data_IF_741919569305
#
_entry.id   IF_741919569305
#
_cell.length_a   1.000
_cell.length_b   1.000
_cell.length_c   1.000
_cell.angle_alpha   90.00
_cell.angle_beta   90.00
_cell.angle_gamma   90.00
#
_symmetry.space_group_name_H-M   'P 1'
#
loop_
_entity.id
_entity.type
_entity.pdbx_description
1 polymer ?
#
# COMPACT_ATOMS: atom_id res chain seq x y z
N UNK A 1 -33.61 24.26 -30.35
CA UNK A 1 -32.48 23.20 -29.18
C UNK A 1 -31.24 23.44 -29.47
N UNK A 2 -30.67 23.98 -28.36
CA UNK A 2 -29.61 24.62 -28.63
C UNK A 2 -28.18 23.49 -28.06
N UNK A 3 -27.08 23.73 -28.92
CA UNK A 3 -26.13 22.81 -29.28
C UNK A 3 -25.24 22.25 -28.19
N UNK A 4 -25.48 22.87 -26.75
CA UNK A 4 -25.05 22.57 -25.43
C UNK A 4 -25.86 21.39 -24.69
N UNK A 5 -27.19 20.48 -25.30
CA UNK A 5 -27.87 20.00 -25.02
C UNK A 5 -27.70 18.67 -25.78
N UNK A 6 -27.08 18.76 -27.28
CA UNK A 6 -26.61 17.72 -27.71
C UNK A 6 -25.13 17.01 -27.21
N UNK A 7 -24.38 17.91 -27.10
CA UNK A 7 -23.17 17.65 -26.02
C UNK A 7 -23.50 17.01 -25.36
N UNK A 8 -24.16 17.54 -24.13
CA UNK A 8 -24.63 17.04 -22.79
C UNK A 8 -25.14 15.05 -22.58
N UNK A 9 -25.81 15.32 -24.05
CA UNK A 9 -26.86 13.93 -23.88
C UNK A 9 -25.65 12.92 -25.03
N UNK A 10 -24.62 13.52 -25.92
CA UNK A 10 -23.34 12.56 -26.52
C UNK A 10 -22.55 12.05 -25.36
N UNK A 11 -22.45 12.91 -24.18
CA UNK A 11 -21.38 12.43 -23.19
C UNK A 11 -22.33 11.83 -22.21
N UNK A 12 -23.88 12.15 -22.12
CA UNK A 12 -23.89 10.65 -21.31
C UNK A 12 -24.20 9.81 -22.04
N UNK A 13 -24.18 9.72 -22.92
CA UNK A 13 -24.39 8.31 -23.82
C UNK A 13 -23.39 7.60 -24.06
N UNK A 14 -22.10 8.36 -24.01
CA UNK A 14 -20.95 7.62 -24.24
C UNK A 14 -20.43 7.56 -22.37
N UNK A 15 -20.96 7.89 -21.32
CA UNK A 15 -20.93 7.18 -20.29
C UNK A 15 -21.97 6.15 -19.84
N UNK A 16 -23.05 6.25 -20.50
CA UNK A 16 -24.28 4.99 -20.73
C UNK A 16 -23.44 3.44 -21.13
N UNK A 17 -23.07 3.88 -22.16
CA UNK A 17 -22.01 3.05 -23.24
C UNK A 17 -20.70 2.11 -22.96
N UNK A 18 -20.69 3.04 -22.31
CA UNK A 18 -18.72 2.58 -21.36
C UNK A 18 -19.25 2.04 -20.35
N UNK A 19 -20.91 2.02 -19.94
CA UNK A 19 -20.94 1.68 -18.41
C UNK A 19 -21.32 0.25 -18.38
N UNK A 20 -22.12 -0.32 -19.79
CA UNK A 20 -22.57 -1.57 -19.86
C UNK A 20 -21.83 -2.52 -20.84
N UNK A 21 -20.73 -2.24 -20.97
CA UNK A 21 -19.92 -2.91 -21.69
C UNK A 21 -18.37 -3.63 -21.29
N UNK A 22 -17.98 -3.40 -19.59
CA UNK A 22 -17.41 -3.61 -18.83
C UNK A 22 -17.73 -4.24 -17.69
N UNK A 23 -18.50 -5.24 -18.20
CA UNK A 23 -18.58 -6.70 -17.54
C UNK A 23 -17.95 -7.79 -18.19
N UNK A 24 -16.37 -7.97 -18.84
CA UNK A 24 -15.70 -9.23 -18.70
C UNK A 24 -15.43 -9.71 -17.55
N UNK A 25 -15.77 -10.80 -16.98
CA UNK A 25 -16.03 -11.60 -15.34
C UNK A 25 -14.03 -11.90 -15.63
N UNK A 26 -13.54 -11.01 -14.63
CA UNK A 26 -12.36 -11.36 -14.17
C UNK A 26 -12.87 -11.67 -12.74
N UNK A 27 -12.40 -13.24 -12.89
CA UNK A 27 -13.19 -14.11 -11.52
C UNK A 27 -11.89 -13.54 -10.31
N UNK A 28 -11.94 -12.07 -9.60
CA UNK A 28 -11.45 -12.23 -8.72
C UNK A 28 -12.43 -12.48 -7.65
N UNK A 29 -12.25 -13.47 -6.81
CA UNK A 29 -12.44 -13.88 -5.28
C UNK A 29 -12.85 -12.70 -4.31
N UNK A 30 -13.91 -12.52 -3.68
CA UNK A 30 -14.22 -11.82 -2.92
C UNK A 30 -13.80 -11.88 -1.28
N UNK A 31 -13.27 -11.65 -0.10
CA UNK A 31 -13.89 -10.11 -0.36
C UNK A 31 -13.34 -9.94 1.51
N UNK A 32 -14.17 -8.64 1.77
CA UNK A 32 -14.34 -7.63 2.99
C UNK A 32 -13.35 -6.98 3.68
N UNK A 33 -13.84 -5.63 4.11
CA UNK A 33 -14.64 -4.76 3.96
C UNK A 33 -14.52 -3.80 5.16
N UNK A 34 -14.31 -2.77 4.53
CA UNK A 34 -14.79 -1.54 5.65
C UNK A 34 -13.67 -1.51 6.91
N UNK A 35 -13.26 0.14 6.95
CA UNK A 35 -13.87 1.52 7.83
C UNK A 35 -12.37 2.24 6.83
N UNK A 36 -13.78 3.55 7.37
CA UNK A 36 -12.52 5.04 7.34
C UNK A 36 -12.01 4.92 8.58
N UNK A 37 -10.46 5.50 8.91
CA UNK A 37 -10.12 6.63 8.96
C UNK A 37 -8.77 7.38 9.21
N UNK A 38 -9.14 8.93 8.54
CA UNK A 38 -7.91 9.66 8.57
C UNK A 38 -7.31 9.59 9.63
N UNK A 39 -5.96 9.24 9.24
CA UNK A 39 -4.24 9.21 10.45
C UNK A 39 -3.81 10.08 9.90
N UNK A 40 -3.43 11.40 10.25
CA UNK A 40 -2.34 12.57 10.09
C UNK A 40 -1.39 11.93 10.57
N UNK A 41 -0.49 11.92 9.59
CA UNK A 41 1.36 11.65 10.27
C UNK A 41 1.51 12.91 11.41
N UNK A 42 1.47 11.94 12.66
CA UNK A 42 2.17 12.82 13.51
C UNK A 42 3.26 12.64 13.40
N UNK A 43 3.78 13.49 12.88
CA UNK A 43 5.49 14.43 13.18
C UNK A 43 5.49 14.43 14.99
N UNK A 44 5.86 13.32 15.32
CA UNK A 44 6.18 13.86 16.90
C UNK A 44 7.61 14.25 16.72
N UNK A 45 7.31 15.97 16.70
CA UNK A 45 8.34 16.67 16.95
C UNK A 45 8.92 16.59 18.64
N UNK A 46 10.07 15.96 18.74
CA UNK A 46 10.67 16.25 20.34
C UNK A 46 11.00 17.49 20.82
N UNK A 47 9.73 18.11 21.61
CA UNK A 47 9.76 19.65 22.00
C UNK A 47 9.40 18.55 23.63
N UNK A 48 10.78 18.54 24.44
CA UNK A 48 10.46 18.39 25.55
C UNK A 48 10.20 19.27 26.47
N UNK A 49 9.23 19.30 26.88
CA UNK A 49 8.58 19.62 28.24
C UNK A 49 9.10 19.40 29.81
N UNK A 50 9.93 19.83 30.29
CA UNK A 50 10.52 19.46 31.54
C UNK A 50 9.20 19.39 32.04
N UNK A 51 9.43 17.94 33.15
CA UNK A 51 8.47 17.64 34.19
C UNK A 51 9.68 16.76 35.02
N UNK A 52 10.04 17.64 36.15
CA UNK A 52 11.07 17.12 37.09
C UNK A 52 9.47 16.77 37.97
N UNK A 53 9.65 15.77 38.51
CA UNK A 53 9.23 15.71 40.33
C UNK A 53 9.02 13.79 40.60
N UNK A 54 9.84 13.32 40.29
CA UNK A 54 9.44 12.20 40.98
C UNK A 54 10.41 11.67 42.45
N UNK A 55 9.63 11.85 43.21
CA UNK A 55 9.42 11.55 44.64
C UNK A 55 11.20 10.79 44.87
N UNK A 56 11.92 11.84 45.51
CA UNK A 56 13.11 10.83 46.45
C UNK A 56 12.14 10.20 47.69
N UNK A 57 12.79 9.24 48.07
CA UNK A 57 12.30 8.43 49.38
C UNK A 57 13.93 9.15 49.97
N UNK A 58 13.64 9.31 50.77
CA UNK A 58 14.90 10.41 51.80
C UNK A 58 15.83 9.08 52.48
N UNK A 59 17.40 8.90 51.92
CA UNK A 59 18.30 9.03 52.78
C UNK A 59 19.03 9.78 53.24
N UNK A 60 18.85 10.40 54.52
CA UNK A 60 19.77 11.78 55.15
C UNK A 60 21.33 10.85 55.20
N UNK A 61 22.22 11.22 54.67
CA UNK A 61 24.05 11.12 54.64
C UNK A 61 24.59 12.11 54.49
N UNK A 62 25.04 12.70 55.50
CA UNK A 62 26.16 13.65 55.72
C UNK A 62 27.54 13.81 54.85
N UNK A 63 27.45 15.16 54.57
CA UNK A 63 28.64 15.59 53.26
C UNK A 63 29.63 14.14 53.69
N UNK A 64 29.88 14.11 52.35
CA UNK A 64 31.57 13.70 52.10
C UNK A 64 31.57 13.60 50.63
N UNK A 65 32.07 14.45 50.19
CA UNK A 65 32.85 15.12 49.09
C UNK A 65 34.08 13.93 48.53
N UNK A 66 33.81 12.72 48.68
CA UNK A 66 34.66 11.55 48.56
C UNK A 66 35.13 11.44 46.81
N UNK A 67 35.65 11.65 45.70
CA UNK A 67 35.96 11.17 44.69
C UNK A 67 35.76 10.33 44.26
N UNK A 68 34.84 9.47 44.10
CA UNK A 68 34.56 8.27 43.62
C UNK A 68 34.91 8.47 42.05
N UNK A 69 36.37 8.16 41.70
CA UNK A 69 36.43 7.55 40.54
C UNK A 69 35.91 6.31 40.66
N UNK A 70 35.01 6.20 40.40
CA UNK A 70 34.31 4.47 40.47
C UNK A 70 35.44 3.83 38.97
N UNK A 71 36.08 3.36 39.63
CA UNK A 71 36.80 2.69 38.41
C UNK A 71 35.97 1.62 38.28
N UNK A 72 36.11 1.45 36.94
CA UNK A 72 34.98 0.28 35.96
C UNK A 72 35.35 -1.52 35.75
N UNK A 73 35.08 -1.50 37.15
CA UNK A 73 34.56 -2.96 37.40
C UNK A 73 33.11 -3.13 36.64
N UNK A 74 33.81 -3.81 35.17
CA UNK A 74 32.36 -4.49 34.60
C UNK A 74 31.59 -5.50 35.08
N UNK A 75 31.27 -5.48 36.37
CA UNK A 75 29.96 -6.03 37.35
C UNK A 75 29.09 -5.90 37.53
N UNK A 76 28.71 -4.40 37.09
CA UNK A 76 27.10 -4.01 37.27
C UNK A 76 26.23 -4.88 37.52
N UNK A 77 25.90 -5.70 38.04
CA UNK A 77 25.10 -6.40 38.01
C UNK A 77 23.51 -5.73 37.38
N UNK A 78 22.96 -6.84 36.00
CA UNK A 78 22.31 -5.73 35.29
C UNK A 78 20.65 -6.30 35.77
N UNK A 79 20.02 -5.01 36.41
CA UNK A 79 18.61 -5.26 37.07
C UNK A 79 17.95 -4.90 35.85
N UNK A 80 16.96 -5.93 35.54
CA UNK A 80 15.84 -5.49 34.87
C UNK A 80 14.96 -5.11 34.70
N UNK A 81 14.54 -4.70 36.10
CA UNK A 81 13.88 -4.01 36.59
C UNK A 81 13.63 -2.00 35.67
N UNK A 82 14.81 -1.72 35.26
CA UNK A 82 15.31 -0.59 34.81
C UNK A 82 14.71 -0.72 33.21
N UNK A 83 14.57 -1.84 32.87
CA UNK A 83 14.72 -1.71 31.32
C UNK A 83 13.17 -2.33 31.12
N UNK A 84 12.72 -1.52 29.77
CA UNK A 84 11.58 -1.76 28.95
C UNK A 84 12.04 -2.61 27.41
N UNK A 85 11.02 -2.75 26.65
CA UNK A 85 11.19 -3.33 25.20
C UNK A 85 9.89 -2.82 24.70
N UNK A 86 10.39 -2.26 23.57
CA UNK A 86 8.98 -1.94 22.94
C UNK A 86 8.95 -2.68 21.05
N UNK A 87 8.86 -3.18 20.87
CA UNK A 87 8.76 -4.19 19.73
C UNK A 87 8.23 -2.99 18.69
N UNK A 88 9.04 -2.79 17.64
CA UNK A 88 8.93 -1.85 16.56
C UNK A 88 7.65 -2.23 15.36
N UNK A 89 8.29 -3.39 14.83
CA UNK A 89 7.53 -4.07 13.78
C UNK A 89 8.49 -5.85 13.62
N UNK A 90 8.04 -6.00 12.64
CA UNK A 90 8.79 -7.54 11.52
C UNK A 90 9.27 -7.17 10.35
N UNK A 91 10.24 -7.54 9.53
CA UNK A 91 10.27 -7.48 8.82
C UNK A 91 11.54 -8.54 8.45
N UNK A 92 12.26 -8.60 6.98
CA UNK A 92 13.05 -9.97 6.71
C UNK A 92 14.58 -8.93 6.48
N UNK A 93 15.48 -9.09 7.06
CA UNK A 93 16.68 -8.64 7.03
C UNK A 93 17.34 -9.84 7.00
N UNK A 94 18.14 -9.25 5.65
CA UNK A 94 19.78 -10.28 5.25
C UNK A 94 19.03 -12.04 4.80
N UNK A 95 17.96 -11.68 4.65
CA UNK A 95 17.15 -13.28 4.04
C UNK A 95 16.65 -14.05 5.73
N UNK A 96 16.68 -13.63 6.54
CA UNK A 96 16.28 -13.66 7.55
C UNK A 96 14.95 -12.62 8.52
N UNK A 97 13.63 -13.64 8.78
CA UNK A 97 12.85 -12.61 9.29
C UNK A 97 13.17 -12.53 11.06
N UNK A 98 13.05 -11.08 11.14
CA UNK A 98 13.66 -10.24 12.28
C UNK A 98 12.16 -9.31 12.92
N UNK A 99 12.74 -9.20 14.41
CA UNK A 99 11.90 -8.33 15.17
C UNK A 99 12.92 -7.33 15.30
N UNK A 100 12.27 -5.49 14.99
CA UNK A 100 13.11 -4.67 15.90
C UNK A 100 12.55 -4.04 16.51
N UNK A 101 13.10 -3.94 17.81
CA UNK A 101 12.55 -3.43 18.81
C UNK A 101 13.19 -2.30 19.35
N UNK A 102 13.17 -1.10 20.25
CA UNK A 102 13.64 -0.22 21.31
C UNK A 102 13.88 -0.74 22.55
N UNK A 103 15.00 -0.46 23.19
CA UNK A 103 15.09 -0.48 24.49
C UNK A 103 15.27 0.42 25.14
N UNK A 104 14.86 0.46 26.54
CA UNK A 104 14.54 2.16 27.05
C UNK A 104 15.25 1.63 28.35
N UNK A 105 15.42 2.81 29.16
CA UNK A 105 16.35 2.89 30.44
C UNK A 105 15.23 3.55 31.25
N UNK A 106 14.91 3.21 32.95
CA UNK A 106 14.13 4.27 33.65
C UNK A 106 12.57 3.68 34.16
N UNK A 107 12.33 2.73 34.60
CA UNK A 107 11.61 2.26 34.69
C UNK A 107 10.00 1.97 35.08
N UNK A 108 9.50 3.41 34.80
CA UNK A 108 8.12 4.22 35.85
C UNK A 108 7.36 4.85 34.91
N UNK A 109 8.22 4.98 33.41
CA UNK A 109 7.39 5.81 32.25
C UNK A 109 7.57 5.23 30.92
N UNK A 110 7.47 3.61 30.83
CA UNK A 110 8.95 3.02 30.38
C UNK A 110 9.70 3.04 28.49
N UNK A 111 8.80 3.84 28.13
CA UNK A 111 8.89 4.17 27.01
C UNK A 111 8.83 5.56 26.63
N UNK A 112 8.95 6.82 27.33
CA UNK A 112 8.43 8.04 26.52
C UNK A 112 9.69 8.21 26.35
N UNK A 113 11.05 8.31 26.91
CA UNK A 113 11.76 8.90 27.05
C UNK A 113 13.07 8.45 25.30
N UNK A 114 14.27 9.02 25.28
CA UNK A 114 14.60 8.34 24.14
C UNK A 114 15.41 7.11 24.20
N UNK A 115 15.57 6.31 22.97
CA UNK A 115 15.88 4.45 23.38
C UNK A 115 16.88 4.49 23.71
N UNK A 116 17.53 3.44 24.40
CA UNK A 116 18.73 3.09 24.07
C UNK A 116 19.58 2.99 23.33
N UNK A 117 18.80 2.54 22.12
CA UNK A 117 18.73 1.89 21.21
C UNK A 117 17.81 1.22 20.62
N UNK A 118 18.06 0.61 19.10
CA UNK A 118 17.25 0.03 17.97
C UNK A 118 18.19 -0.86 17.71
N UNK A 119 17.35 -2.00 17.97
CA UNK A 119 17.95 -3.25 18.01
C UNK A 119 17.04 -4.40 17.10
N UNK A 120 17.69 -5.17 15.97
CA UNK A 120 17.29 -6.20 15.58
C UNK A 120 16.94 -7.82 16.38
N UNK A 121 16.59 -8.40 16.18
CA UNK A 121 16.84 -9.99 16.76
C UNK A 121 16.04 -10.99 15.54
N UNK A 122 16.41 -12.22 15.74
CA UNK A 122 15.38 -13.22 14.60
C UNK A 122 14.09 -13.62 15.77
N UNK A 123 12.94 -13.64 14.49
CA UNK A 123 11.46 -13.72 15.34
C UNK A 123 11.61 -14.71 15.87
N UNK A 124 12.16 -16.25 15.62
CA UNK A 124 11.94 -17.06 16.69
C UNK A 124 12.78 -16.55 18.32
N UNK A 125 13.78 -16.42 18.10
CA UNK A 125 14.12 -15.93 19.11
C UNK A 125 13.15 -14.89 20.05
N UNK A 126 13.02 -14.05 19.44
CA UNK A 126 11.75 -13.07 20.06
C UNK A 126 11.14 -13.96 20.58
N UNK A 127 9.80 -14.91 19.95
CA UNK A 127 8.86 -15.31 20.36
C UNK A 127 8.83 -16.42 21.27
N UNK A 128 10.17 -16.80 21.49
CA UNK A 128 10.82 -17.70 22.34
C UNK A 128 11.09 -17.25 24.30
N UNK A 129 11.63 -15.88 23.34
CA UNK A 129 11.74 -14.66 24.75
C UNK A 129 10.23 -14.34 25.49
N UNK A 130 9.61 -13.88 24.78
CA UNK A 130 7.89 -13.23 25.03
C UNK A 130 7.32 -14.32 25.52
N UNK A 131 7.04 -15.69 24.80
CA UNK A 131 6.75 -16.88 25.75
C UNK A 131 7.20 -17.26 27.03
N UNK A 132 8.15 -17.34 27.26
CA UNK A 132 9.05 -17.76 28.18
C UNK A 132 8.82 -16.88 29.24
N UNK A 133 8.86 -15.29 28.94
CA UNK A 133 8.26 -14.26 29.84
C UNK A 133 6.89 -14.34 30.31
N UNK A 134 6.02 -14.59 30.04
CA UNK A 134 4.63 -15.09 29.60
C UNK A 134 4.32 -16.46 30.79
N UNK A 135 4.85 -17.40 30.45
CA UNK A 135 5.31 -18.67 31.52
C UNK A 135 5.51 -18.04 32.96
N UNK A 136 6.52 -17.05 32.90
CA UNK A 136 6.89 -17.14 34.22
C UNK A 136 6.31 -16.34 34.72
N UNK A 137 5.49 -14.79 34.19
CA UNK A 137 4.59 -14.13 34.57
C UNK A 137 3.49 -14.86 35.28
N UNK A 138 2.48 -15.86 34.55
CA UNK A 138 1.30 -16.88 35.29
C UNK A 138 1.70 -17.82 35.95
N UNK A 139 3.09 -18.35 36.27
CA UNK A 139 3.81 -18.96 37.09
C UNK A 139 3.76 -18.42 39.00
N UNK A 140 4.13 -16.76 38.31
CA UNK A 140 3.81 -15.75 39.48
C UNK A 140 2.45 -15.79 40.08
N UNK A 141 1.38 -15.03 39.03
CA UNK A 141 0.75 -15.12 39.30
C UNK A 141 -0.30 -16.50 39.50
N UNK A 142 -0.16 -17.24 40.26
CA UNK A 142 -0.70 -18.47 40.40
C UNK A 142 -1.44 -19.12 39.04
N UNK A 143 -1.22 -19.13 38.04
CA UNK A 143 -2.01 -18.94 36.60
C UNK A 143 -1.71 -20.31 35.86
N UNK A 144 -2.31 -21.38 35.42
CA UNK A 144 -1.28 -22.23 34.75
C UNK A 144 -1.71 -21.60 32.93
N UNK A 145 0.14 -21.54 32.68
CA UNK A 145 0.09 -21.21 31.29
C UNK A 145 0.21 -22.25 30.41
N UNK A 146 -0.70 -22.37 29.36
CA UNK A 146 -1.05 -23.08 28.09
C UNK A 146 -0.23 -22.70 27.46
N UNK A 147 0.56 -23.32 26.86
CA UNK A 147 1.78 -23.01 25.94
C UNK A 147 1.16 -22.99 24.62
N UNK A 148 0.51 -21.96 23.15
CA UNK A 148 0.23 -21.85 22.18
C UNK A 148 0.42 -23.05 21.25
N UNK A 149 -0.20 -23.59 20.63
CA UNK A 149 -0.06 -25.14 19.56
C UNK A 149 0.91 -24.33 18.69
N UNK A 150 0.94 -23.24 18.10
CA UNK A 150 1.43 -22.68 17.34
C UNK A 150 3.06 -21.97 17.67
N UNK A 151 3.65 -22.46 19.06
CA UNK A 151 4.78 -22.86 19.92
C UNK A 151 5.77 -23.58 19.31
N UNK A 152 5.31 -25.06 18.03
CA UNK A 152 6.32 -25.86 18.29
C UNK A 152 6.97 -25.53 16.69
N UNK A 153 6.35 -24.04 15.84
CA UNK A 153 6.58 -23.87 14.91
C UNK A 153 7.95 -22.99 15.46
N UNK A 154 8.27 -22.89 16.56
CA UNK A 154 9.34 -22.03 16.74
C UNK A 154 10.90 -22.01 15.94
N UNK A 155 10.63 -23.35 16.09
CA UNK A 155 11.59 -24.25 15.55
C UNK A 155 11.06 -24.77 13.63
N UNK A 156 12.23 -25.19 12.85
CA UNK A 156 12.17 -25.39 11.97
C UNK A 156 11.39 -26.77 11.72
N UNK A 157 10.10 -26.79 11.57
CA UNK A 157 8.95 -28.23 11.98
C UNK A 157 7.87 -28.66 10.35
N UNK A 158 8.31 -30.10 10.17
CA UNK A 158 7.79 -30.46 9.21
C UNK A 158 6.21 -30.13 8.85
N UNK A 159 5.87 -29.81 7.89
CA UNK A 159 4.45 -29.53 7.93
C UNK A 159 3.92 -30.09 6.58
N UNK A 160 2.72 -30.83 6.27
CA UNK A 160 1.83 -31.22 5.23
C UNK A 160 1.26 -30.03 5.00
N UNK A 161 1.20 -29.51 3.42
CA UNK A 161 0.62 -28.80 2.66
C UNK A 161 -0.02 -29.16 1.18
N UNK A 162 -1.72 -29.94 1.25
CA UNK A 162 -1.87 -30.85 0.07
C UNK A 162 -1.10 -31.83 0.28
N UNK A 163 -0.17 -32.38 -0.88
CA UNK A 163 0.77 -33.85 -1.35
C UNK A 163 1.93 -33.54 -0.53
N UNK A 164 2.41 -32.25 -0.71
CA UNK A 164 3.63 -32.12 -0.29
C UNK A 164 3.94 -31.81 1.11
N UNK A 165 5.39 -32.38 1.28
CA UNK A 165 5.82 -32.12 2.87
C UNK A 165 6.81 -30.71 2.51
N UNK A 166 6.46 -29.50 3.31
CA UNK A 166 7.36 -28.49 3.79
C UNK A 166 7.85 -28.37 5.24
N UNK A 167 8.81 -27.26 5.21
CA UNK A 167 9.02 -27.17 6.76
C UNK A 167 8.47 -25.60 6.95
N UNK A 168 8.30 -25.25 8.32
CA UNK A 168 7.36 -24.74 8.79
C UNK A 168 8.48 -23.63 9.76
N UNK A 169 8.32 -22.45 10.34
CA UNK A 169 8.41 -21.66 10.84
C UNK A 169 7.73 -20.24 11.06
N UNK A 170 7.53 -19.95 12.23
CA UNK A 170 7.13 -18.93 12.54
C UNK A 170 8.12 -17.17 11.68
N UNK A 171 7.45 -16.51 10.94
CA UNK A 171 8.45 -15.36 10.61
C UNK A 171 7.48 -13.95 10.47
N UNK A 172 7.99 -13.15 9.54
CA UNK A 172 7.10 -12.44 9.69
C UNK A 172 6.33 -12.40 8.63
N UNK A 173 4.64 -11.53 8.89
CA UNK A 173 3.42 -11.34 8.06
C UNK A 173 3.74 -10.34 6.96
N UNK A 174 3.29 -10.60 6.08
CA UNK A 174 3.80 -10.25 4.24
C UNK A 174 2.68 -8.89 3.87
N UNK A 175 1.50 -9.57 4.84
CA UNK A 175 0.17 -8.08 4.92
C UNK A 175 0.96 -7.10 6.21
N UNK A 176 1.20 -7.74 6.81
CA UNK A 176 1.22 -5.96 8.01
C UNK A 176 2.66 -6.51 8.70
N UNK A 177 3.40 -5.19 8.51
CA UNK A 177 4.85 -5.65 10.03
C UNK A 177 4.62 -5.27 11.22
N UNK A 178 3.59 -5.71 11.49
CA UNK A 178 3.15 -5.96 12.57
C UNK A 178 2.42 -7.09 13.37
N UNK A 179 2.76 -8.07 12.09
CA UNK A 179 1.56 -9.50 12.44
C UNK A 179 3.19 -10.58 12.75
N UNK A 180 2.71 -11.67 12.54
CA UNK A 180 3.88 -12.66 12.80
C UNK A 180 2.70 -13.52 11.73
N UNK A 181 3.45 -14.55 11.04
CA UNK A 181 2.47 -15.57 10.06
C UNK A 181 3.49 -16.79 10.12
N UNK A 182 3.09 -17.89 9.63
CA UNK A 182 3.94 -18.88 9.41
C UNK A 182 5.00 -18.74 8.35
N UNK A 183 5.77 -19.81 7.82
CA UNK A 183 6.60 -19.46 6.60
C UNK A 183 7.10 -20.29 6.23
N UNK A 184 6.94 -20.91 5.01
CA UNK A 184 7.12 -22.59 4.45
C UNK A 184 8.41 -22.40 3.96
N UNK A 185 9.26 -23.43 3.93
CA UNK A 185 10.41 -23.64 3.23
C UNK A 185 10.94 -24.96 2.64
N UNK A 186 12.08 -24.96 1.50
CA UNK A 186 11.79 -26.29 1.20
C UNK A 186 13.16 -27.26 1.77
N UNK A 187 13.91 -26.88 3.05
CA UNK A 187 14.78 -27.52 3.67
C UNK A 187 14.70 -27.39 5.07
N UNK A 188 15.07 -28.04 5.71
CA UNK A 188 14.86 -28.46 7.46
C UNK A 188 15.99 -27.17 8.55
N UNK A 189 16.78 -26.86 7.34
CA UNK A 189 17.15 -25.37 8.54
C UNK A 189 16.62 -23.82 8.23
N UNK A 190 15.30 -24.64 7.44
CA UNK A 190 14.65 -22.89 7.32
C UNK A 190 15.60 -21.66 6.76
N UNK A 191 16.01 -22.00 5.53
CA UNK A 191 16.77 -20.85 4.97
C UNK A 191 16.36 -20.93 3.83
N UNK A 192 15.49 -21.77 2.59
CA UNK A 192 15.28 -21.27 1.64
C UNK A 192 13.45 -20.99 1.67
N UNK A 193 13.46 -20.26 1.31
CA UNK A 193 11.81 -19.58 1.88
C UNK A 193 10.78 -20.64 0.42
N UNK A 194 9.92 -20.80 0.49
CA UNK A 194 8.90 -21.19 -0.37
C UNK A 194 7.77 -20.45 -0.30
N UNK A 195 6.88 -20.29 -1.68
CA UNK A 195 5.70 -19.56 -1.86
C UNK A 195 4.73 -20.64 -2.35
N UNK A 196 3.97 -21.22 -1.82
CA UNK A 196 2.81 -22.04 -2.32
C UNK A 196 1.32 -21.69 -2.58
N UNK A 197 1.06 -21.66 -4.04
CA UNK A 197 -0.11 -20.94 -4.02
C UNK A 197 -1.06 -20.94 -3.58
N UNK A 198 -1.90 -20.29 -3.19
CA UNK A 198 -3.27 -20.21 -2.49
C UNK A 198 -2.96 -20.31 -0.66
N UNK A 199 -2.13 -20.38 -0.51
CA UNK A 199 -1.46 -20.79 1.01
C UNK A 199 -0.74 -19.47 1.44
N UNK A 200 -1.36 -18.83 2.86
CA UNK A 200 -1.19 -17.98 2.94
C UNK A 200 -0.51 -18.04 4.32
N UNK A 201 -0.65 -18.75 4.70
CA UNK A 201 -0.33 -19.12 6.18
C UNK A 201 -1.27 -18.92 7.59
N UNK A 202 -2.51 -18.56 6.51
CA UNK A 202 -3.69 -18.28 7.51
C UNK A 202 -4.62 -19.76 8.49
N UNK A 203 -4.45 -21.01 7.50
CA UNK A 203 -5.05 -21.38 8.06
C UNK A 203 -4.29 -22.18 9.47
N UNK A 204 -3.38 -22.00 10.30
CA UNK A 204 -2.89 -22.11 11.17
C UNK A 204 -3.01 -20.99 12.21
N UNK A 205 -3.70 -21.58 13.20
CA UNK A 205 -4.35 -20.30 14.75
C UNK A 205 -2.74 -20.18 15.02
N UNK A 206 -2.69 -18.26 14.93
CA UNK A 206 -1.48 -17.70 15.79
C UNK A 206 -1.98 -17.16 16.51
N UNK A 207 -3.28 -17.20 16.64
CA UNK A 207 -3.91 -16.21 18.12
C UNK A 207 -3.67 -16.11 19.46
N UNK A 208 -3.17 -17.50 19.62
CA UNK A 208 -2.08 -17.55 20.84
C UNK A 208 -0.85 -16.98 21.17
N UNK A 209 -0.64 -16.65 19.77
CA UNK A 209 1.17 -15.22 20.28
C UNK A 209 0.81 -14.19 19.39
N UNK A 210 0.02 -13.33 20.60
CA UNK A 210 0.00 -11.69 20.25
C UNK A 210 1.73 -11.12 20.92
N UNK A 211 2.11 -10.83 20.06
CA UNK A 211 3.40 -10.02 20.57
C UNK A 211 2.43 -8.40 20.28
N UNK A 212 3.06 -7.48 21.38
CA UNK A 212 2.20 -6.44 21.32
C UNK A 212 3.49 -5.39 20.97
N UNK A 213 3.28 -5.20 19.49
CA UNK A 213 3.61 -4.74 18.65
C UNK A 213 3.12 -3.15 18.90
N UNK A 214 4.17 -2.27 18.74
CA UNK A 214 4.25 -0.84 19.34
C UNK A 214 3.87 -0.14 20.54
N UNK A 215 3.82 -1.17 21.84
CA UNK A 215 2.93 -1.09 22.59
C UNK A 215 4.87 -0.98 23.33
N UNK A 216 4.78 -0.63 24.92
CA UNK A 216 6.27 -0.61 25.85
C UNK A 216 5.83 -2.13 26.59
N UNK A 217 6.99 -2.62 26.53
CA UNK A 217 6.53 -4.00 27.83
C UNK A 217 7.67 -3.92 28.85
N UNK A 218 7.76 -4.14 30.28
CA UNK A 218 8.51 -3.99 31.07
C UNK A 218 9.13 -5.38 31.08
N UNK A 219 10.35 -5.69 30.97
CA UNK A 219 11.09 -6.66 31.70
C UNK A 219 11.28 -7.28 32.97
N UNK A 220 10.51 -6.55 33.46
CA UNK A 220 9.74 -7.43 34.88
C UNK A 220 8.71 -6.90 35.37
N UNK A 221 7.63 -7.77 35.44
CA UNK A 221 6.23 -7.60 35.72
C UNK A 221 5.72 -8.36 37.67
N UNK A 222 5.67 -7.45 38.44
CA UNK A 222 5.00 -7.53 39.27
C UNK A 222 4.26 -7.90 39.56
N UNK A 223 3.91 -9.11 40.39
CA UNK A 223 2.45 -9.55 40.69
C UNK A 223 2.85 -9.24 42.01
N UNK A 224 1.38 -8.69 42.60
CA UNK A 224 1.32 -8.35 43.91
C UNK A 224 0.72 -9.49 44.92
N UNK A 225 1.83 -10.03 45.31
CA UNK A 225 1.58 -11.41 46.52
C UNK A 225 1.46 -10.83 47.51
N UNK A 226 0.83 -11.13 48.68
CA UNK A 226 1.03 -11.02 50.52
C UNK A 226 2.20 -10.98 50.28
N UNK A 227 3.06 -9.90 51.65
CA UNK A 227 3.95 -9.70 51.81
C UNK A 227 4.37 -11.01 52.55
N UNK A 228 3.33 -11.72 53.00
CA UNK A 228 3.97 -12.76 53.91
C UNK A 228 4.31 -14.13 53.26
N UNK A 229 3.99 -14.25 52.31
CA UNK A 229 4.36 -15.23 51.35
C UNK A 229 6.06 -15.49 50.55
N UNK A 230 6.39 -13.99 50.26
CA UNK A 230 7.36 -14.11 49.33
C UNK A 230 9.06 -13.62 50.08
N UNK A 231 9.71 -14.47 49.88
CA UNK A 231 10.90 -14.53 50.73
C UNK A 231 11.82 -13.03 49.90
N UNK A 232 12.59 -12.49 50.49
CA UNK A 232 13.65 -11.38 50.00
C UNK A 232 14.47 -12.24 48.75
N UNK A 233 14.20 -13.37 48.85
CA UNK A 233 15.25 -14.43 47.22
C UNK A 233 14.77 -14.33 46.12
N UNK A 234 12.97 -14.37 46.22
CA UNK A 234 12.10 -14.09 45.12
C UNK A 234 12.57 -12.43 44.23
N UNK A 235 12.44 -11.49 45.64
CA UNK A 235 12.68 -10.02 44.54
C UNK A 235 14.11 -10.07 44.06
N UNK A 236 14.96 -10.60 44.45
CA UNK A 236 16.30 -10.15 44.02
C UNK A 236 16.43 -11.39 42.32
N UNK A 237 15.68 -12.37 42.55
CA UNK A 237 16.12 -13.31 41.46
C UNK A 237 14.81 -12.49 40.30
N UNK A 238 14.06 -12.14 40.42
CA UNK A 238 12.57 -11.50 39.92
C UNK A 238 13.49 -10.36 39.04
N UNK A 239 14.41 -9.50 39.89
CA UNK A 239 14.85 -8.08 39.35
C UNK A 239 16.27 -8.62 38.31
N UNK A 240 17.03 -9.82 38.37
CA UNK A 240 17.76 -10.76 37.59
C UNK A 240 17.52 -11.37 36.57
N UNK A 241 16.71 -12.37 36.83
CA UNK A 241 15.99 -13.05 35.77
C UNK A 241 14.38 -12.71 35.02
N UNK A 242 14.68 -11.85 33.82
CA UNK A 242 14.04 -12.02 33.01
C UNK A 242 13.99 -12.49 31.43
N UNK A 243 13.32 -13.56 31.58
CA UNK A 243 13.40 -14.17 30.40
C UNK A 243 13.09 -13.78 28.79
N UNK A 244 12.31 -12.25 28.46
CA UNK A 244 12.33 -11.56 27.73
C UNK A 244 13.32 -10.73 27.51
N UNK A 245 13.96 -10.20 28.31
CA UNK A 245 15.00 -9.05 27.97
C UNK A 245 16.68 -9.55 28.24
N UNK A 246 16.54 -10.79 29.11
CA UNK A 246 18.17 -11.01 28.60
C UNK A 246 18.51 -11.70 27.50
N UNK A 247 17.35 -12.58 26.95
CA UNK A 247 17.34 -13.22 25.75
C UNK A 247 17.78 -12.00 25.03
N UNK A 248 16.64 -10.95 24.75
CA UNK A 248 16.68 -9.69 23.62
C UNK A 248 18.31 -9.36 23.74
N UNK A 249 18.63 -9.42 24.91
CA UNK A 249 19.79 -8.80 25.13
C UNK A 249 21.28 -9.30 25.25
N UNK A 250 20.99 -10.73 24.75
CA UNK A 250 21.99 -11.52 24.79
C UNK A 250 21.93 -11.69 22.78
N UNK A 251 20.61 -12.13 22.63
CA UNK A 251 20.29 -12.36 20.89
C UNK A 251 20.81 -10.26 20.16
N UNK A 252 20.85 -9.84 20.84
CA UNK A 252 20.39 -8.50 20.05
C UNK A 252 21.36 -8.11 18.74
N UNK A 253 21.00 -7.34 17.54
CA UNK A 253 21.90 -6.90 16.82
C UNK A 253 21.47 -5.50 16.92
N UNK A 254 22.65 -4.37 16.47
CA UNK A 254 22.26 -3.38 16.47
C UNK A 254 21.89 -2.92 15.17
N UNK A 255 20.73 -1.97 14.70
CA UNK A 255 20.29 -2.01 14.09
C UNK A 255 20.49 -0.28 13.22
N UNK A 256 21.48 -0.15 12.38
CA UNK A 256 22.02 0.85 11.46
C UNK A 256 20.96 1.64 10.92
N UNK A 257 21.35 2.17 9.99
CA UNK A 257 20.31 3.47 9.03
C UNK A 257 19.93 2.54 8.62
N UNK A 258 20.95 1.75 7.70
CA UNK A 258 20.35 1.09 6.61
C UNK A 258 19.09 -0.26 7.40
N UNK A 259 19.19 -1.02 8.07
CA UNK A 259 18.12 -1.76 8.59
C UNK A 259 17.08 -0.88 9.26
N UNK A 260 17.25 0.38 9.85
CA UNK A 260 15.72 0.74 10.39
C UNK A 260 15.50 1.39 8.87
N UNK A 261 15.56 1.91 7.68
CA UNK A 261 15.32 2.12 6.36
C UNK A 261 14.58 0.85 5.93
N UNK A 262 15.01 -0.36 5.65
CA UNK A 262 14.52 -1.79 5.60
C UNK A 262 13.23 -1.86 6.25
N UNK A 263 13.36 -1.83 7.51
CA UNK A 263 12.19 -1.73 8.59
C UNK A 263 11.21 -0.33 8.14
N UNK A 264 11.53 0.59 8.12
CA UNK A 264 10.64 1.49 7.01
C UNK A 264 9.99 1.31 5.78
N UNK A 265 10.56 0.54 5.23
CA UNK A 265 10.73 -0.38 4.01
C UNK A 265 8.74 -0.66 4.13
N UNK A 266 8.04 0.29 3.19
CA UNK A 266 6.57 0.02 2.77
C UNK A 266 6.28 -1.12 2.59
N UNK A 267 5.77 -1.39 3.20
CA UNK A 267 4.76 -2.43 3.27
C UNK A 267 4.58 -3.09 2.07
N UNK A 268 5.43 -3.74 1.18
CA UNK A 268 5.97 -3.85 -0.59
C UNK A 268 4.73 -3.03 -1.61
N UNK A 269 5.44 -1.76 -1.00
CA UNK A 269 3.96 -0.86 -1.73
C UNK A 269 3.92 -1.22 -3.38
N UNK A 270 3.22 -1.72 -3.69
CA UNK A 270 3.30 -2.69 -5.20
C UNK A 270 4.27 -1.65 -6.03
N UNK A 271 5.56 -1.94 -6.26
CA UNK A 271 6.13 -1.57 -6.91
C UNK A 271 6.07 -1.40 -8.39
N UNK A 272 5.99 -0.83 -9.04
CA UNK A 272 5.87 -1.36 -10.67
C UNK A 272 6.64 -2.09 -10.85
N UNK A 273 5.65 -3.43 -11.33
CA UNK A 273 6.32 -4.73 -11.52
C UNK A 273 6.99 -3.99 -12.71
N UNK A 274 7.87 -5.42 -13.06
CA UNK A 274 9.24 -4.76 -14.51
C UNK A 274 8.18 -5.42 -15.82
N UNK A 275 7.36 -6.04 -15.42
CA UNK A 275 5.84 -6.22 -16.40
C UNK A 275 5.47 -5.14 -16.76
N UNK A 276 4.75 -4.41 -15.62
CA UNK A 276 4.17 -3.12 -15.43
C UNK A 276 5.02 -2.12 -16.78
N UNK A 277 6.44 -1.89 -15.83
CA UNK A 277 7.39 -1.21 -16.54
C UNK A 277 7.22 -0.89 -17.98
N UNK A 278 8.03 -2.72 -18.73
CA UNK A 278 7.69 -3.02 -20.10
C UNK A 278 6.54 -2.38 -20.82
N UNK A 279 5.38 -2.73 -19.85
CA UNK A 279 4.14 -2.28 -20.66
C UNK A 279 3.86 -0.84 -20.83
N UNK A 280 3.92 -0.35 -19.75
CA UNK A 280 3.77 1.49 -19.96
C UNK A 280 4.62 1.91 -20.80
N UNK A 281 5.97 1.05 -21.43
CA UNK A 281 6.90 1.65 -22.20
C UNK A 281 6.26 1.45 -23.59
N UNK A 282 5.90 0.30 -24.13
CA UNK A 282 4.89 -0.21 -25.08
C UNK A 282 3.64 0.64 -25.70
N UNK A 283 2.65 0.97 -24.64
CA UNK A 283 1.55 1.63 -24.73
C UNK A 283 1.98 2.86 -25.24
N UNK A 284 2.82 3.76 -24.16
CA UNK A 284 3.38 5.01 -24.73
C UNK A 284 3.90 4.99 -25.80
N UNK A 285 4.92 4.11 -26.41
CA UNK A 285 5.53 4.24 -27.87
C UNK A 285 4.55 4.05 -28.45
N UNK A 286 3.50 3.35 -28.76
CA UNK A 286 2.18 3.10 -29.48
C UNK A 286 1.31 4.32 -29.38
N UNK A 287 1.21 4.72 -28.56
CA UNK A 287 0.26 5.75 -28.48
C UNK A 287 1.20 7.40 -28.88
N UNK A 288 2.38 7.56 -28.79
CA UNK A 288 3.06 8.52 -29.82
C UNK A 288 3.23 8.17 -31.11
N UNK A 289 2.94 6.72 -31.42
CA UNK A 289 3.46 6.72 -32.76
C UNK A 289 2.14 6.88 -33.98
N UNK A 290 1.00 6.44 -33.19
CA UNK A 290 -0.81 6.92 -33.16
C UNK A 290 -0.46 8.35 -33.72
N UNK A 291 -0.06 9.21 -33.23
CA UNK A 291 0.24 10.86 -32.64
C UNK A 291 1.06 11.16 -33.98
N UNK A 292 2.16 10.73 -34.35
CA UNK A 292 2.75 10.99 -35.46
C UNK A 292 2.10 10.81 -36.71
N UNK A 293 1.27 9.20 -36.92
CA UNK A 293 0.78 9.37 -37.85
C UNK A 293 -0.01 9.77 -37.97
N UNK A 294 -1.12 10.63 -37.31
CA UNK A 294 -2.48 11.53 -37.72
C UNK A 294 -1.81 12.89 -38.08
N UNK A 295 -0.99 13.00 -37.57
CA UNK A 295 0.29 14.81 -37.72
C UNK A 295 0.44 13.96 -39.15
N UNK A 296 1.70 13.29 -39.61
CA UNK A 296 1.70 13.44 -40.81
C UNK A 296 0.81 12.93 -42.13
N UNK A 297 -0.33 12.22 -41.44
CA UNK A 297 -2.01 12.48 -42.63
C UNK A 297 -2.80 13.64 -43.01
N UNK A 298 -2.92 14.48 -41.55
CA UNK A 298 -3.27 15.92 -41.18
C UNK A 298 -2.29 16.42 -42.62
N UNK A 299 -0.88 16.42 -42.62
CA UNK A 299 0.14 17.31 -43.08
C UNK A 299 -0.29 16.96 -44.74
N UNK A 300 -0.75 15.82 -44.99
CA UNK A 300 -1.06 15.29 -46.56
C UNK A 300 -2.23 15.98 -46.94
N UNK A 301 -3.20 16.05 -46.62
CA UNK A 301 -4.44 16.75 -47.32
C UNK A 301 -4.32 17.77 -47.60
N UNK A 302 -5.04 17.85 -48.85
CA UNK A 302 -5.14 19.33 -49.22
C UNK A 302 -5.72 20.17 -49.25
N UNK A 303 -5.43 21.43 -49.03
CA UNK A 303 -6.25 22.88 -48.77
C UNK A 303 -7.56 22.73 -48.88
N UNK A 304 -8.10 22.04 -49.82
CA UNK A 304 -9.54 21.63 -49.86
C UNK A 304 -10.34 21.34 -49.05
N UNK A 305 -9.76 20.25 -48.52
CA UNK A 305 -10.61 19.21 -47.64
C UNK A 305 -10.66 20.14 -45.64
N UNK A 306 -9.17 20.54 -46.00
CA UNK A 306 -9.33 20.81 -44.93
C UNK A 306 -10.21 22.07 -43.94
N UNK A 307 -10.64 23.18 -45.24
CA UNK A 307 -11.48 23.36 -45.22
C UNK A 307 -12.79 22.91 -44.45
N UNK A 308 -13.27 21.95 -44.83
CA UNK A 308 -14.48 21.18 -45.31
C UNK A 308 -14.63 20.72 -43.54
N UNK A 309 -13.43 20.10 -43.00
CA UNK A 309 -13.18 19.67 -41.56
C UNK A 309 -13.19 20.73 -40.98
N UNK A 310 -12.51 21.52 -40.96
CA UNK A 310 -12.21 23.15 -40.02
C UNK A 310 -14.02 23.91 -40.59
N UNK A 311 -14.62 24.07 -41.03
CA UNK A 311 -15.79 24.14 -41.18
C UNK A 311 -16.98 23.34 -39.91
N UNK A 312 -16.29 21.93 -40.11
CA UNK A 312 -17.00 21.01 -39.09
C UNK A 312 -16.52 20.76 -37.94
N UNK A 313 -15.55 21.42 -37.73
CA UNK A 313 -14.82 21.56 -36.54
C UNK A 313 -14.84 23.23 -35.54
N UNK A 314 -15.07 24.08 -36.77
CA UNK A 314 -15.12 25.44 -35.89
C UNK A 314 -16.95 25.87 -35.63
N UNK A 315 -17.59 24.16 -35.87
CA UNK A 315 -19.10 24.42 -35.41
C UNK A 315 -18.93 23.66 -33.74
N UNK A 316 -17.72 23.69 -33.33
CA UNK A 316 -17.66 22.66 -32.09
C UNK A 316 -16.73 24.21 -31.05
N UNK A 317 -16.51 25.05 -31.84
CA UNK A 317 -15.65 26.57 -31.73
C UNK A 317 -14.29 25.55 -30.80
N UNK A 318 -13.62 24.64 -31.34
CA UNK A 318 -12.32 23.96 -30.95
C UNK A 318 -11.89 24.73 -31.97
N UNK A 319 -10.68 25.23 -31.78
CA UNK A 319 -9.93 25.76 -32.79
C UNK A 319 -8.24 24.27 -32.90
N UNK A 320 -7.73 23.73 -33.67
CA UNK A 320 -6.60 23.00 -34.24
C UNK A 320 -5.72 22.99 -32.87
N UNK A 321 -4.93 24.21 -32.76
CA UNK A 321 -3.97 24.62 -31.67
C UNK A 321 -4.77 23.96 -30.30
N UNK A 322 -6.00 23.43 -29.77
CA UNK A 322 -6.11 23.53 -28.60
C UNK A 322 -6.32 21.68 -28.52
N UNK A 323 -6.63 20.90 -29.74
CA UNK A 323 -6.46 19.49 -29.64
C UNK A 323 -5.00 19.34 -29.32
N UNK A 324 -3.75 19.89 -29.87
CA UNK A 324 -2.79 19.35 -29.96
C UNK A 324 -2.26 19.52 -28.64
N UNK A 325 -2.71 20.80 -27.80
CA UNK A 325 -2.93 21.36 -26.32
C UNK A 325 -3.17 20.62 -25.07
N UNK A 326 -4.68 20.00 -25.42
CA UNK A 326 -5.62 19.05 -24.82
C UNK A 326 -4.29 17.64 -24.51
N UNK A 327 -4.31 17.25 -25.45
CA UNK A 327 -3.11 16.08 -25.48
C UNK A 327 -2.01 16.01 -24.90
N UNK A 328 -0.95 17.08 -24.48
CA UNK A 328 -0.15 17.10 -24.27
C UNK A 328 -0.02 17.32 -22.73
N UNK A 329 -1.48 18.02 -22.15
CA UNK A 329 -1.80 18.28 -21.06
C UNK A 329 -2.07 16.62 -20.37
N UNK A 330 -3.11 16.07 -20.93
CA UNK A 330 -3.13 14.51 -20.74
C UNK A 330 -2.20 13.74 -20.77
N UNK A 331 -0.86 13.98 -21.82
CA UNK A 331 0.16 13.19 -21.41
C UNK A 331 0.85 13.73 -20.15
N UNK A 332 0.69 14.54 -19.91
CA UNK A 332 1.88 15.23 -18.87
C UNK A 332 1.27 14.48 -17.27
N UNK A 333 -0.81 14.77 -16.88
CA UNK A 333 -1.43 13.95 -16.42
C UNK A 333 -1.25 12.61 -15.91
N UNK A 334 -0.79 11.65 -16.90
CA UNK A 334 -0.56 10.51 -16.99
C UNK A 334 1.13 10.28 -16.14
N UNK A 335 1.74 10.81 -16.40
CA UNK A 335 2.95 11.29 -16.14
C UNK A 335 3.25 11.14 -14.58
N UNK A 336 2.55 12.39 -14.05
CA UNK A 336 2.45 12.66 -12.90
C UNK A 336 1.72 11.81 -12.01
N UNK A 337 0.50 11.04 -12.87
CA UNK A 337 -0.02 9.91 -11.44
C UNK A 337 0.90 8.52 -11.80
N UNK A 338 1.47 8.47 -12.82
CA UNK A 338 2.88 7.22 -12.98
C UNK A 338 3.60 7.43 -11.61
N UNK A 339 4.51 8.61 -11.57
CA UNK A 339 4.96 9.33 -10.15
C UNK A 339 4.30 9.03 -9.07
N UNK A 340 3.25 9.34 -9.11
CA UNK A 340 2.14 8.84 -7.91
C UNK A 340 2.39 7.51 -7.59
N UNK A 341 2.39 6.57 -8.31
CA UNK A 341 1.61 5.27 -7.82
C UNK A 341 1.01 4.74 -8.26
N UNK A 342 -0.40 5.78 -8.58
CA UNK A 342 -1.66 5.46 -8.81
C UNK A 342 -1.78 4.58 -10.10
N UNK A 343 -1.52 2.95 -9.90
CA UNK A 343 -1.70 2.30 -10.89
C UNK A 343 -2.59 2.14 -11.47
N UNK A 344 -4.31 1.82 -10.93
CA UNK A 344 -5.63 1.62 -11.32
C UNK A 344 -5.57 2.69 -12.27
N UNK A 345 -5.52 3.86 -11.64
CA UNK A 345 -6.13 5.47 -12.61
C UNK A 345 -5.18 5.41 -13.83
N UNK A 346 -3.63 5.05 -13.64
CA UNK A 346 -2.67 5.29 -14.89
C UNK A 346 -3.09 4.50 -15.75
N UNK A 347 -3.29 3.01 -15.22
CA UNK A 347 -3.99 2.24 -16.70
C UNK A 347 -5.29 2.48 -17.20
N UNK A 348 -6.23 2.77 -16.50
CA UNK A 348 -7.08 3.13 -17.29
C UNK A 348 -7.33 4.41 -18.21
N UNK A 349 -6.51 5.34 -17.76
CA UNK A 349 -6.62 6.60 -18.43
C UNK A 349 -5.27 6.55 -19.41
N UNK A 350 -4.97 5.87 -19.53
CA UNK A 350 -3.78 5.17 -20.98
C UNK A 350 -4.78 4.38 -22.18
N UNK A 351 -5.11 3.32 -21.00
CA UNK A 351 -6.39 2.92 -22.36
C UNK A 351 -7.29 3.73 -22.80
N UNK A 352 -7.64 4.24 -22.21
CA UNK A 352 -8.98 5.67 -22.71
C UNK A 352 -8.22 6.40 -24.18
N UNK A 353 -6.74 6.59 -23.49
CA UNK A 353 -6.36 7.59 -24.47
C UNK A 353 -5.72 7.15 -25.80
N UNK A 354 -5.62 4.74 -25.76
CA UNK A 354 -5.08 4.71 -26.59
C UNK A 354 -6.68 4.90 -27.83
N UNK A 355 -7.73 4.23 -27.08
CA UNK A 355 -8.81 3.73 -27.76
C UNK A 355 -9.43 5.16 -28.45
N UNK A 356 -9.30 6.28 -27.93
CA UNK A 356 -9.62 7.83 -28.53
C UNK A 356 -8.82 7.84 -29.93
N UNK A 357 -7.47 7.60 -29.86
CA UNK A 357 -6.83 7.72 -30.45
C UNK A 357 -6.64 7.36 -31.51
N UNK A 358 -6.93 5.62 -31.44
CA UNK A 358 -7.24 4.61 -32.56
C UNK A 358 -8.38 4.72 -33.36
N UNK A 359 -9.72 5.31 -32.43
CA UNK A 359 -10.77 5.50 -33.23
C UNK A 359 -10.61 7.01 -34.02
N UNK A 360 -10.33 7.71 -33.87
CA UNK A 360 -9.96 8.74 -34.46
C UNK A 360 -9.02 8.35 -35.84
N UNK A 361 -7.88 7.69 -35.76
CA UNK A 361 -6.73 7.36 -37.09
C UNK A 361 -7.23 6.53 -37.89
N UNK A 362 -8.66 5.44 -37.25
CA UNK A 362 -9.60 5.20 -38.29
C UNK A 362 -10.43 5.71 -38.63
N UNK A 363 -11.46 6.71 -38.31
CA UNK A 363 -12.02 7.90 -38.93
C UNK A 363 -11.19 8.14 -40.43
N UNK A 364 -10.33 8.70 -39.81
CA UNK A 364 -9.20 9.33 -41.13
C UNK A 364 -9.03 8.69 -42.23
N UNK A 365 -8.74 7.17 -42.07
CA UNK A 365 -8.66 5.72 -42.59
C UNK A 365 -9.33 5.70 -43.85
N UNK A 366 -10.46 5.77 -43.03
CA UNK A 366 -11.94 4.99 -43.67
C UNK A 366 -12.24 6.09 -44.77
N UNK A 367 -12.29 7.91 -44.47
CA UNK A 367 -12.45 8.77 -45.48
C UNK A 367 -11.71 8.87 -46.24
N UNK A 368 -10.38 8.76 -46.08
CA UNK A 368 -9.31 8.60 -47.19
C UNK A 368 -9.40 7.63 -48.25
N UNK A 369 -9.66 6.25 -47.92
CA UNK A 369 -10.06 5.50 -48.67
C UNK A 369 -11.28 5.27 -49.63
N UNK A 370 -12.02 6.65 -49.42
CA UNK A 370 -13.26 6.56 -50.40
C UNK A 370 -12.62 7.95 -51.25
N UNK A 371 -11.62 7.56 -51.84
CA UNK A 371 -11.53 8.46 -52.98
C UNK A 371 -12.72 8.47 -53.99
N UNK A 372 -13.15 9.66 -54.44
CA UNK A 372 -14.21 10.16 -55.13
C UNK A 372 -13.76 9.26 -56.69
N UNK A 373 -14.46 8.08 -56.54
CA UNK A 373 -14.39 7.52 -58.12
C UNK A 373 -15.05 8.81 -59.02
N UNK A 374 -14.09 9.35 -59.60
CA UNK A 374 -14.35 9.90 -60.52
C UNK A 374 -15.65 9.15 -61.32
N UNK A 375 -17.27 9.77 -60.78
CA UNK A 375 -18.42 9.38 -61.60
C UNK A 375 -18.28 10.50 -62.83
N UNK A 376 -17.78 10.43 -63.45
CA UNK A 376 -16.86 11.62 -64.80
C UNK A 376 -17.76 10.76 -65.94
N UNK A 377 -18.18 9.41 -66.03
CA UNK A 377 -18.69 8.73 -66.89
C UNK A 377 -20.31 8.30 -66.69
N UNK A 378 -21.10 8.78 -67.45
CA UNK A 378 -22.43 8.85 -68.12
C UNK A 378 -22.97 8.27 -66.90
N UNK A 379 -23.95 8.47 -66.01
CA UNK A 379 -25.29 8.28 -65.70
C UNK A 379 -25.95 9.47 -64.38
N UNK A 380 -25.54 10.68 -65.06
CA UNK A 380 -26.96 12.09 -64.93
C UNK A 380 -27.66 12.21 -66.19
N UNK A 381 -29.01 11.92 -66.43
CA UNK A 381 -30.25 12.11 -67.29
C UNK A 381 -30.35 13.32 -67.08
N UNK A 382 -30.16 14.11 -68.26
CA UNK A 382 -30.61 15.51 -67.81
C UNK A 382 -31.98 16.04 -67.40
N UNK A 383 -31.93 16.55 -66.08
CA UNK A 383 -32.53 16.94 -65.35
C UNK A 383 -32.88 18.62 -66.16
N UNK A 384 -33.39 18.68 -67.23
CA UNK A 384 -33.46 19.93 -68.23
C UNK A 384 -34.87 19.57 -68.40
N UNK A 385 -35.80 20.80 -68.28
CA UNK A 385 -36.91 21.32 -68.73
C UNK A 385 -38.37 20.41 -67.55
N UNK A 386 -39.02 21.25 -66.84
CA UNK A 386 -40.17 21.52 -66.94
C UNK A 386 -40.74 22.67 -65.60
N UNK A 387 -41.63 23.39 -65.68
CA UNK A 387 -42.07 25.12 -65.46
C UNK A 387 -41.87 25.34 -64.22
N UNK A 388 -42.25 26.48 -64.28
CA UNK A 388 -42.88 27.57 -63.04
C UNK A 388 -44.12 27.53 -62.92
N UNK A 389 -44.80 26.91 -61.93
CA UNK A 389 -45.66 26.89 -61.40
C UNK A 389 -46.14 27.75 -59.83
N UNK A 390 -46.95 29.09 -60.51
CA UNK A 390 -47.76 30.28 -59.41
C UNK A 390 -48.51 29.37 -58.46
N UNK A 391 -49.20 29.94 -57.47
CA UNK A 391 -49.87 29.89 -56.95
C UNK A 391 -50.25 28.28 -55.94
N UNK A 392 -50.71 28.22 -54.40
CA UNK A 392 -51.90 28.41 -54.22
C UNK A 392 -51.65 28.61 -52.49
N UNK A 393 -52.88 29.67 -52.33
CA UNK A 393 -53.04 30.57 -50.76
C UNK A 393 -53.77 29.68 -50.15
N UNK A 394 -53.75 29.21 -49.57
CA UNK A 394 -54.98 28.23 -48.20
C UNK A 394 -54.27 27.93 -46.93
N UNK A 395 -54.29 28.89 -45.82
CA UNK A 395 -55.57 29.22 -44.91
C UNK A 395 -56.10 28.15 -44.49
N UNK A 396 -55.68 27.76 -43.56
CA UNK A 396 -56.94 26.65 -42.50
C UNK A 396 -56.55 27.17 -41.08
N UNK A 397 -57.22 27.54 -40.61
CA UNK A 397 -57.11 28.00 -38.99
C UNK A 397 -57.72 26.87 -38.08
N UNK A 398 -57.15 26.45 -36.87
CA UNK A 398 -58.46 26.60 -35.62
C UNK A 398 -58.40 24.86 -35.67
N UNK A 399 -58.87 24.29 -34.53
CA UNK A 399 -58.70 25.29 -32.69
C UNK A 399 -58.07 24.34 -31.80
N UNK A 400 -57.88 25.31 -30.61
CA UNK A 400 -57.65 25.13 -29.42
C UNK A 400 -58.68 23.86 -28.76
N UNK A 401 -58.29 23.16 -27.86
CA UNK A 401 -58.51 22.28 -26.68
C UNK A 401 -58.41 22.24 -25.29
N UNK A 402 -57.84 23.16 -24.37
CA UNK A 402 -57.27 22.63 -23.33
C UNK A 402 -58.34 21.43 -22.66
N UNK A 403 -57.79 21.00 -21.63
CA UNK A 403 -57.85 20.20 -20.42
C UNK A 403 -57.13 20.69 -19.24
N UNK A 404 -57.99 21.09 -18.67
CA UNK A 404 -57.86 20.74 -16.72
C UNK A 404 -56.60 20.47 -16.06
#
# INVERSE_FOLDING_TARGET
>A
MTNQRKATLLYALLVCFLGEHLFVDVRAEDGGGGYYDDDQAYADDDAAAAYDDAYAYGGNDDGNDGNYDDAANDDATQYWTDYSVRPKRCFVYNNVDVVMFSSYQYGYNQCIGSPLGTYVVPVSSFVDAYLGQAYADALDSGSEYELPGAAQYLQCTQMQVGDDMYWAQIGCSEMSSKALALKLYSDDTCSTRVSVDGWDGSDVDMSGIVIPFKQCQTCVTWVNHNDDAVDDQYYKNKQTSSPLCSALWENQQECDRTCQKMGHGKVSSSGWNTSDKVLLSILSVFGVGMLIAILRKRRNMSKKEVLLEEAAMSAWGLQLTHIIGIFILVVIVIVVFALLGLKKITWGLLILLTTILFSYLMKLTVESGMAPQNCTDVCCPDATALPDADYITSRTELPVRGVV
#
